data_IF_431197069134
#
_entry.id   IF_431197069134
#
_cell.length_a   1.000
_cell.length_b   1.000
_cell.length_c   1.000
_cell.angle_alpha   90.00
_cell.angle_beta   90.00
_cell.angle_gamma   90.00
#
_symmetry.space_group_name_H-M   'P 1'
#
loop_
_entity.id
_entity.type
_entity.pdbx_description
1 polymer ?
#
# COMPACT_ATOMS: atom_id res chain seq x y z
N UNK A 1 -13.26 -55.95 -48.69
CA UNK A 1 -12.79 -56.11 -47.24
C UNK A 1 -12.32 -54.49 -47.03
N UNK A 2 -13.46 -53.91 -46.69
CA UNK A 2 -13.46 -52.11 -46.39
C UNK A 2 -12.76 -51.95 -45.33
N UNK A 3 -12.27 -51.30 -44.90
CA UNK A 3 -11.26 -51.36 -43.49
C UNK A 3 -11.65 -49.81 -43.36
N UNK A 4 -12.30 -50.05 -42.13
CA UNK A 4 -12.79 -48.95 -41.21
C UNK A 4 -11.54 -48.13 -40.97
N UNK A 5 -11.13 -46.97 -41.08
CA UNK A 5 -10.15 -45.96 -40.51
C UNK A 5 -10.75 -45.44 -39.47
N UNK A 6 -10.68 -45.69 -38.30
CA UNK A 6 -10.97 -45.42 -37.44
C UNK A 6 -10.41 -43.64 -36.76
N UNK A 7 -11.19 -42.39 -36.94
CA UNK A 7 -10.35 -41.30 -37.07
C UNK A 7 -10.57 -40.80 -35.71
N UNK A 8 -9.39 -40.89 -34.68
CA UNK A 8 -9.36 -40.91 -33.31
C UNK A 8 -9.45 -39.31 -33.51
N UNK A 9 -10.77 -38.17 -32.72
CA UNK A 9 -10.71 -36.91 -32.88
C UNK A 9 -10.38 -36.74 -31.38
N UNK A 10 -8.99 -35.92 -31.07
CA UNK A 10 -8.32 -35.37 -29.76
C UNK A 10 -8.85 -34.28 -29.75
N UNK A 11 -10.08 -34.55 -28.53
CA UNK A 11 -10.54 -33.41 -28.12
C UNK A 11 -10.18 -32.56 -26.99
N UNK A 12 -8.79 -31.84 -27.89
CA UNK A 12 -7.75 -29.98 -27.02
C UNK A 12 -9.16 -29.37 -26.04
N UNK A 13 -9.18 -29.90 -25.12
CA UNK A 13 -10.09 -29.04 -23.95
C UNK A 13 -8.35 -28.00 -23.49
N UNK A 14 -8.38 -26.54 -24.31
CA UNK A 14 -7.71 -25.88 -23.48
C UNK A 14 -8.11 -25.16 -22.28
N UNK A 15 -8.16 -26.01 -21.27
CA UNK A 15 -8.15 -25.51 -20.26
C UNK A 15 -7.68 -24.06 -19.90
N UNK A 16 -8.52 -23.05 -20.28
CA UNK A 16 -8.26 -21.20 -20.15
C UNK A 16 -7.74 -21.46 -18.21
N UNK A 17 -6.48 -22.03 -17.79
CA UNK A 17 -6.00 -21.31 -16.63
C UNK A 17 -5.98 -19.55 -16.29
N UNK A 18 -7.47 -19.74 -15.58
CA UNK A 18 -7.92 -17.69 -15.37
C UNK A 18 -6.74 -17.90 -14.61
N UNK A 19 -6.40 -16.28 -15.16
CA UNK A 19 -5.04 -15.64 -14.24
C UNK A 19 -5.37 -14.71 -13.16
N UNK A 20 -4.87 -15.95 -12.07
CA UNK A 20 -5.10 -15.67 -10.69
C UNK A 20 -4.68 -14.05 -10.25
N UNK A 21 -5.60 -13.30 -9.93
CA UNK A 21 -5.26 -11.60 -10.01
C UNK A 21 -4.36 -11.15 -8.66
N UNK A 22 -3.64 -10.21 -9.21
CA UNK A 22 -2.65 -10.16 -8.07
C UNK A 22 -3.21 -10.02 -6.41
N UNK A 23 -2.56 -10.04 -5.95
CA UNK A 23 -3.01 -9.58 -4.21
C UNK A 23 -2.16 -8.45 -3.73
N UNK A 24 -2.80 -7.91 -2.81
CA UNK A 24 -2.04 -6.82 -1.95
C UNK A 24 -2.57 -6.86 -0.29
N UNK A 25 -2.37 -7.48 0.82
CA UNK A 25 -3.11 -7.72 2.06
C UNK A 25 -2.32 -6.36 2.76
N UNK A 26 -2.64 -5.20 3.32
CA UNK A 26 -1.81 -4.41 4.02
C UNK A 26 -2.23 -4.22 5.43
N UNK A 27 -1.56 -4.80 6.80
CA UNK A 27 -1.27 -4.59 7.97
C UNK A 27 -1.05 -3.20 8.53
N UNK A 28 -1.89 -2.50 8.71
CA UNK A 28 -1.19 -1.90 9.34
C UNK A 28 -0.96 -1.79 10.97
N UNK A 29 0.04 -1.79 11.55
CA UNK A 29 0.18 -1.51 12.92
C UNK A 29 1.08 0.02 13.57
N UNK A 30 0.73 1.16 12.05
CA UNK A 30 1.41 2.40 12.63
C UNK A 30 0.43 3.48 13.77
N UNK A 31 0.97 3.27 14.77
CA UNK A 31 0.51 3.79 15.87
C UNK A 31 -0.08 5.08 15.85
N UNK A 32 -1.02 5.89 16.66
CA UNK A 32 -1.34 7.25 16.06
C UNK A 32 -0.88 8.00 17.03
N UNK A 33 -0.05 9.49 16.93
CA UNK A 33 0.60 10.05 17.63
C UNK A 33 -0.30 10.41 18.86
N UNK A 34 0.63 10.43 19.84
CA UNK A 34 -0.53 10.78 21.45
C UNK A 34 -1.23 11.48 21.15
N UNK A 35 -2.21 10.92 22.29
CA UNK A 35 -3.36 12.10 22.00
C UNK A 35 -4.41 11.65 20.97
N UNK A 36 -4.00 10.99 19.80
CA UNK A 36 -4.31 11.15 18.56
C UNK A 36 -5.24 9.79 18.20
N UNK A 37 -6.61 9.94 18.40
CA UNK A 37 -7.88 8.86 17.95
C UNK A 37 -8.22 8.92 16.62
N UNK A 38 -7.21 8.80 15.47
CA UNK A 38 -7.60 8.99 13.87
C UNK A 38 -7.11 7.79 13.30
N UNK A 39 -7.83 7.51 12.20
CA UNK A 39 -6.89 6.62 11.27
C UNK A 39 -5.62 6.79 11.12
N UNK A 40 -4.81 6.10 11.49
CA UNK A 40 -3.14 6.54 10.83
C UNK A 40 -2.54 6.07 9.34
N UNK A 41 -3.44 5.43 8.71
CA UNK A 41 -2.68 5.07 6.96
C UNK A 41 -3.61 5.63 6.34
N UNK A 42 -3.84 5.71 5.16
CA UNK A 42 -4.53 6.23 3.89
C UNK A 42 -3.66 5.84 2.85
N UNK A 43 -4.37 4.37 2.49
CA UNK A 43 -4.09 3.50 0.77
C UNK A 43 -4.39 4.17 -0.11
N UNK A 44 -3.59 4.40 -1.17
CA UNK A 44 -4.30 4.91 -2.73
C UNK A 44 -3.99 3.15 -3.08
N UNK A 45 -4.42 2.50 -3.64
CA UNK A 45 -4.65 1.17 -4.86
C UNK A 45 -4.31 2.24 -6.14
N UNK A 46 -3.79 0.97 -7.19
CA UNK A 46 -3.94 2.08 -8.90
C UNK A 46 -5.28 2.01 -9.04
N UNK A 47 -6.03 1.64 -8.92
CA UNK A 47 -7.27 2.20 -9.61
C UNK A 47 -7.84 3.02 -8.79
N UNK A 48 -7.02 4.01 -8.17
CA UNK A 48 -7.80 5.45 -7.18
C UNK A 48 -8.53 5.54 -6.99
N UNK A 49 -9.04 4.46 -5.68
CA UNK A 49 -9.41 4.49 -4.82
C UNK A 49 -8.89 4.37 -3.07
N UNK A 50 -9.24 5.16 -2.41
CA UNK A 50 -9.09 5.50 -1.12
C UNK A 50 -9.35 5.02 -0.03
N UNK A 51 -8.86 4.81 1.16
CA UNK A 51 -9.36 3.60 2.25
C UNK A 51 -8.45 4.07 3.64
N UNK A 52 -9.10 4.72 4.51
CA UNK A 52 -8.37 4.55 5.79
C UNK A 52 -8.62 3.55 6.92
N UNK A 53 -7.26 3.34 7.66
CA UNK A 53 -7.15 2.41 8.25
C UNK A 53 -6.62 2.49 9.59
N UNK A 54 -7.32 2.49 10.27
CA UNK A 54 -7.23 2.38 12.14
C UNK A 54 -5.67 1.67 12.55
N UNK A 55 -4.94 1.99 13.37
CA UNK A 55 -4.32 1.00 14.11
C UNK A 55 -4.74 -0.32 14.78
N UNK A 56 -3.63 -1.04 13.97
CA UNK A 56 -4.44 -2.95 13.76
C UNK A 56 -5.48 -3.56 12.72
N UNK A 57 -6.21 -2.80 11.52
CA UNK A 57 -6.67 -2.68 10.63
C UNK A 57 -5.83 -3.30 10.05
N UNK A 58 -6.38 -4.69 8.86
CA UNK A 58 -6.05 -4.67 7.86
C UNK A 58 -6.80 -4.40 6.60
N UNK A 59 -6.58 -4.47 5.28
CA UNK A 59 -7.42 -4.33 3.93
C UNK A 59 -6.87 -5.02 2.69
N UNK A 60 -7.05 -5.62 2.19
CA UNK A 60 -6.98 -7.03 0.88
C UNK A 60 -7.47 -5.94 -0.31
N UNK A 61 -6.30 -6.17 -1.53
CA UNK A 61 -6.84 -5.35 -2.23
C UNK A 61 -6.35 -6.35 -3.61
N UNK A 62 -7.36 -6.66 -4.33
CA UNK A 62 -6.87 -7.31 -5.71
C UNK A 62 -7.44 -6.81 -7.02
N UNK A 63 -6.65 -7.02 -8.27
CA UNK A 63 -6.98 -7.30 -9.65
C UNK A 63 -6.40 -6.16 -10.02
N UNK A 64 -7.40 -4.90 -10.31
CA UNK A 64 -7.16 -3.75 -10.71
C UNK A 64 -6.63 -2.59 -9.42
N UNK A 65 -6.71 -2.81 -8.68
CA UNK A 65 -6.27 -2.20 -7.12
C UNK A 65 -4.85 -3.03 -7.48
N UNK A 66 -4.14 -3.78 -8.00
CA UNK A 66 -2.82 -3.96 -7.40
C UNK A 66 -1.64 -3.85 -8.93
N UNK A 67 -1.33 -2.62 -9.23
CA UNK A 67 -0.03 -3.05 -10.21
C UNK A 67 1.17 -3.00 -9.64
N UNK A 68 1.89 -3.80 -9.88
CA UNK A 68 3.54 -3.96 -9.49
C UNK A 68 4.02 -2.25 -10.13
N UNK A 69 3.85 -2.40 -11.14
CA UNK A 69 4.30 -1.69 -12.10
C UNK A 69 3.97 0.26 -11.93
N UNK A 70 2.71 0.15 -11.24
CA UNK A 70 2.05 1.46 -11.04
C UNK A 70 2.36 2.08 -9.43
N UNK A 71 2.92 0.94 -8.91
CA UNK A 71 2.80 0.88 -7.19
C UNK A 71 1.68 1.15 -6.62
N UNK A 72 2.06 1.50 -5.19
CA UNK A 72 0.48 1.19 -4.32
C UNK A 72 1.20 2.60 -3.27
N UNK A 73 0.71 3.29 -3.02
CA UNK A 73 0.42 4.62 -2.47
C UNK A 73 0.37 4.37 -0.85
N UNK A 74 0.48 4.71 -0.28
CA UNK A 74 1.20 4.72 1.46
C UNK A 74 0.73 5.95 2.23
N UNK A 75 0.14 6.64 3.01
CA UNK A 75 -0.23 7.96 3.39
C UNK A 75 -0.31 8.19 4.96
N UNK A 76 0.55 8.40 5.79
CA UNK A 76 0.19 9.02 7.08
C UNK A 76 -0.20 9.74 7.01
N UNK A 77 -1.77 9.30 8.27
CA UNK A 77 -2.65 10.49 8.24
C UNK A 77 -2.03 11.44 9.65
N UNK A 78 -1.07 11.29 10.04
CA UNK A 78 -0.52 11.93 11.31
C UNK A 78 -0.64 13.93 11.28
N UNK A 79 -1.03 14.47 12.36
CA UNK A 79 -0.93 15.65 12.70
C UNK A 79 0.05 16.50 13.08
N UNK A 80 0.55 17.11 11.91
CA UNK A 80 2.15 17.68 11.82
C UNK A 80 1.95 19.02 12.39
N UNK A 81 2.53 19.96 12.88
CA UNK A 81 2.77 21.07 13.19
C UNK A 81 3.71 21.47 11.77
N UNK A 82 3.19 22.77 11.04
CA UNK A 82 3.95 23.28 9.90
C UNK A 82 4.43 24.66 10.43
N UNK A 83 6.23 24.31 10.40
CA UNK A 83 7.28 25.62 10.25
C UNK A 83 6.88 26.47 11.78
N UNK A 84 7.28 26.51 12.34
CA UNK A 84 7.83 27.01 13.74
C UNK A 84 6.66 28.13 14.24
N UNK A 85 5.45 28.35 13.82
CA UNK A 85 4.44 29.43 13.49
C UNK A 85 3.74 28.49 14.53
N UNK A 86 2.78 29.11 15.35
CA UNK A 86 1.34 29.11 16.03
C UNK A 86 0.67 29.86 15.25
N UNK A 87 -0.01 29.68 14.10
CA UNK A 87 -1.74 30.10 14.47
C UNK A 87 -2.83 29.20 15.25
N UNK A 88 -3.31 29.62 16.01
CA UNK A 88 -4.45 29.38 16.40
C UNK A 88 -5.78 28.75 15.07
N UNK A 89 -5.49 27.40 15.07
CA UNK A 89 -5.80 27.08 13.46
C UNK A 89 -5.24 26.00 12.70
N UNK A 90 -4.10 25.68 13.25
CA UNK A 90 -3.51 24.29 11.75
C UNK A 90 -4.35 22.93 12.44
N UNK A 91 -5.16 23.09 11.99
CA UNK A 91 -5.84 21.07 11.59
C UNK A 91 -5.54 21.43 9.82
N UNK A 92 -4.56 21.15 9.42
CA UNK A 92 -4.37 20.43 8.18
C UNK A 92 -3.45 18.90 8.41
N UNK A 93 -3.76 18.10 8.40
CA UNK A 93 -2.71 17.03 8.39
C UNK A 93 -2.81 17.10 7.02
N UNK A 94 -1.14 17.53 6.68
CA UNK A 94 -0.48 16.99 5.81
C UNK A 94 0.00 15.96 5.91
N UNK A 95 -0.66 14.90 5.56
CA UNK A 95 -0.84 13.75 4.82
C UNK A 95 0.81 13.78 4.29
N UNK A 96 1.60 12.56 5.40
CA UNK A 96 2.92 12.17 4.62
C UNK A 96 3.19 11.36 3.42
N UNK A 97 3.04 11.48 2.41
CA UNK A 97 3.21 10.34 1.37
C UNK A 97 4.42 9.51 1.08
N UNK A 98 4.03 8.26 0.78
CA UNK A 98 4.96 7.50 0.07
C UNK A 98 4.22 6.70 -1.00
N UNK A 99 5.19 6.08 -1.62
CA UNK A 99 4.75 4.63 -3.08
C UNK A 99 5.58 3.73 -2.67
N UNK A 100 4.86 2.43 -3.01
CA UNK A 100 5.51 1.28 -2.64
C UNK A 100 5.60 0.67 -3.73
N UNK A 101 6.36 0.07 -4.34
CA UNK A 101 7.17 -0.25 -5.96
C UNK A 101 8.04 -1.99 -6.25
N UNK A 102 7.27 -2.71 -6.53
CA UNK A 102 7.70 -3.92 -6.38
C UNK A 102 8.62 -4.34 -7.46
N UNK A 103 9.87 -4.61 -7.34
CA UNK A 103 11.19 -4.68 -8.10
C UNK A 103 11.05 -6.46 -8.45
N UNK A 104 10.39 -6.99 -8.53
CA UNK A 104 11.40 -8.94 -8.56
C UNK A 104 9.48 -9.24 -8.44
N UNK A 105 9.61 -10.60 -8.92
CA UNK A 105 8.54 -11.78 -8.21
C UNK A 105 7.88 -11.90 -7.17
N UNK A 106 9.30 -11.73 -6.33
CA UNK A 106 9.14 -12.43 -4.88
C UNK A 106 8.62 -10.49 -4.17
N UNK A 107 7.81 -10.38 -3.33
CA UNK A 107 6.94 -9.67 -2.60
C UNK A 107 8.16 -8.63 -1.80
N UNK A 108 8.88 -9.16 -1.10
CA UNK A 108 10.00 -8.99 -0.54
C UNK A 108 11.21 -7.69 -0.99
N UNK A 109 11.12 -7.85 -2.41
CA UNK A 109 11.80 -6.66 -3.36
C UNK A 109 11.06 -5.44 -2.91
N UNK A 110 11.40 -4.93 -2.79
CA UNK A 110 10.43 -3.50 -2.47
C UNK A 110 11.22 -2.11 -2.58
N UNK A 111 11.10 -0.86 -3.51
CA UNK A 111 11.22 0.41 -3.37
C UNK A 111 10.80 1.32 -2.49
N UNK A 112 10.65 2.39 -1.87
CA UNK A 112 9.63 3.27 -1.35
C UNK A 112 10.24 4.81 -2.16
N UNK A 113 9.76 5.13 -2.44
CA UNK A 113 9.41 6.64 -3.54
C UNK A 113 9.06 8.11 -2.32
N UNK A 114 9.72 8.79 -2.60
CA UNK A 114 9.40 10.51 -1.59
C UNK A 114 8.03 10.56 -2.33
N UNK A 115 7.64 11.55 -2.14
CA UNK A 115 5.54 11.73 -1.67
C UNK A 115 4.90 11.11 -3.44
N UNK A 116 3.93 10.75 -3.05
CA UNK A 116 2.89 10.44 -3.44
C UNK A 116 2.06 11.96 -2.71
N UNK A 117 1.60 12.81 -3.07
CA UNK A 117 0.77 13.55 -3.20
C UNK A 117 0.46 13.90 -1.54
N UNK A 118 0.85 15.31 -0.69
CA UNK A 118 -0.12 16.06 -0.48
C UNK A 118 0.66 17.17 0.48
N UNK A 119 0.48 18.61 -0.10
CA UNK A 119 1.03 19.87 0.98
C UNK A 119 2.38 20.41 0.99
N UNK A 120 2.22 21.71 0.63
CA UNK A 120 3.58 22.52 0.89
C UNK A 120 3.97 21.93 2.16
N UNK A 121 5.31 21.23 2.53
CA UNK A 121 5.77 20.99 3.94
C UNK A 121 5.50 20.09 4.37
N UNK A 122 4.44 19.00 3.73
CA UNK A 122 4.14 17.43 4.43
C UNK A 122 6.09 16.77 4.60
N UNK A 123 6.09 16.33 6.06
CA UNK A 123 7.17 15.36 6.23
C UNK A 123 6.92 14.43 5.08
N UNK A 124 8.34 13.64 4.70
CA UNK A 124 8.33 12.37 3.75
C UNK A 124 7.66 11.25 4.71
N UNK A 125 6.67 10.62 4.33
CA UNK A 125 6.47 9.24 5.42
C UNK A 125 7.19 8.06 5.00
N UNK A 126 8.67 8.08 4.53
CA UNK A 126 9.86 7.40 4.60
C UNK A 126 10.53 7.69 5.45
N UNK A 127 10.02 8.81 6.24
CA UNK A 127 10.69 9.37 7.43
C UNK A 127 9.78 8.77 8.76
N UNK A 128 8.72 8.67 8.68
CA UNK A 128 7.78 7.98 9.62
C UNK A 128 7.21 6.86 9.27
N UNK A 129 7.10 6.19 8.25
CA UNK A 129 6.26 4.72 8.37
C UNK A 129 7.94 3.70 7.65
N UNK A 130 7.92 2.26 8.73
CA UNK A 130 8.54 1.19 8.36
C UNK A 130 7.85 0.47 7.50
N UNK A 131 7.77 0.16 5.93
CA UNK A 131 7.51 -0.34 5.25
C UNK A 131 8.07 -1.96 4.97
N UNK A 132 7.47 -3.12 5.66
CA UNK A 132 8.23 -4.35 5.55
C UNK A 132 7.02 -4.99 4.12
N UNK A 133 7.86 -6.00 3.21
CA UNK A 133 6.75 -6.71 2.23
C UNK A 133 7.32 -7.77 2.12
N UNK A 134 6.37 -9.00 2.41
CA UNK A 134 6.57 -10.60 2.01
C UNK A 134 5.36 -11.14 1.24
N UNK A 135 5.66 -12.50 1.04
CA UNK A 135 5.38 -13.34 0.09
C UNK A 135 5.46 -12.86 -1.33
N UNK A 136 5.25 -13.90 -2.20
CA UNK A 136 5.19 -14.33 -3.80
C UNK A 136 3.63 -13.64 -4.24
N UNK A 137 4.23 -13.37 -5.42
CA UNK A 137 2.99 -12.91 -6.20
C UNK A 137 1.93 -14.34 -6.89
N UNK A 138 1.00 -14.34 -6.80
CA UNK A 138 -0.09 -13.38 -6.56
C UNK A 138 -0.55 -12.36 -5.15
N UNK A 139 -0.23 -13.76 -4.50
CA UNK A 139 -0.26 -12.70 -2.88
C UNK A 139 0.52 -12.47 -1.99
N UNK A 140 0.72 -10.70 -2.16
CA UNK A 140 1.90 -10.22 -1.50
C UNK A 140 1.00 -9.36 -0.17
N UNK A 141 2.21 -9.43 0.73
CA UNK A 141 1.58 -8.98 2.43
C UNK A 141 2.30 -7.50 2.54
N UNK A 142 2.10 -5.86 2.94
CA UNK A 142 2.27 -5.38 3.33
C UNK A 142 2.59 -4.70 4.70
N UNK A 143 3.34 -5.04 5.65
CA UNK A 143 3.06 -4.74 7.01
C UNK A 143 3.77 -2.94 7.37
N UNK A 144 2.49 -2.26 7.80
CA UNK A 144 3.41 -0.89 7.76
C UNK A 144 3.46 -0.71 9.40
N UNK A 145 4.29 0.06 10.23
CA UNK A 145 5.03 0.38 11.73
C UNK A 145 5.25 1.49 11.51
N UNK A 146 5.19 2.33 12.99
CA UNK A 146 5.68 3.66 12.88
C UNK A 146 7.17 3.37 13.21
N UNK A 147 8.00 3.97 13.10
CA UNK A 147 9.93 4.52 12.91
C UNK A 147 10.05 5.04 14.58
N UNK A 148 10.72 4.17 15.36
CA UNK A 148 11.48 4.90 16.35
C UNK A 148 12.11 5.99 16.11
N UNK A 149 11.55 6.95 16.71
CA UNK A 149 12.11 8.56 17.05
C UNK A 149 11.54 9.65 15.88
N UNK A 150 10.36 8.56 14.96
CA UNK A 150 9.86 9.24 13.70
C UNK A 150 9.80 11.09 14.13
N UNK A 151 10.17 11.80 13.34
CA UNK A 151 9.48 13.50 13.73
C UNK A 151 7.88 13.65 13.32
N UNK A 152 7.61 14.77 14.14
CA UNK A 152 6.14 14.97 13.62
C UNK A 152 5.73 14.65 14.18
N UNK A 153 4.63 13.47 15.29
CA UNK A 153 3.94 13.54 16.50
C UNK A 153 4.66 14.60 17.77
N UNK A 154 5.35 15.81 17.27
CA UNK A 154 5.96 16.25 18.58
C UNK A 154 4.85 17.40 19.12
N UNK A 155 4.11 17.36 20.37
CA UNK A 155 2.94 17.56 20.95
C UNK A 155 3.27 19.41 20.84
N UNK A 156 4.57 19.94 20.42
CA UNK A 156 4.25 21.36 20.50
C UNK A 156 5.10 21.88 19.59
N UNK A 157 4.33 22.95 18.63
CA UNK A 157 5.18 24.08 18.00
C UNK A 157 4.74 25.16 19.46
#
# INVERSE_FOLDING_TARGET
MIGTQALLLTVFVAATLAAIPNQITVHNHVDPCPGGNYPTIKTFPANGAQQNLNKGQSATYNGGAVSPHVGFGIQENGQYCRNGANPAGCWNPDNAGLQVVWNSNNCGAISTNGPFYCGNNAPDAREIVNVAASGNWPNCVLTLTRKGGARGCQYKC
#
